data_IF_649059948816
#
_entry.id   IF_649059948816
#
_cell.length_a   1.000
_cell.length_b   1.000
_cell.length_c   1.000
_cell.angle_alpha   90.00
_cell.angle_beta   90.00
_cell.angle_gamma   90.00
#
_symmetry.space_group_name_H-M   'P 1'
#
loop_
_entity.id
_entity.type
_entity.pdbx_description
1 polymer ?
#
# COMPACT_ATOMS: atom_id res chain seq x y z
N UNK A 1 -10.20 -27.72 6.53
CA UNK A 1 -9.01 -27.76 7.00
C UNK A 1 -7.90 -28.26 6.40
N UNK A 2 -7.35 -29.28 5.47
CA UNK A 2 -6.23 -29.38 5.17
C UNK A 2 -6.30 -28.61 3.71
N UNK A 3 -7.18 -29.17 3.09
CA UNK A 3 -7.53 -28.13 1.67
C UNK A 3 -7.17 -26.72 1.89
N UNK A 4 -7.68 -25.83 2.76
CA UNK A 4 -7.21 -24.54 3.45
C UNK A 4 -5.54 -24.22 3.58
N UNK A 5 -5.28 -25.21 4.21
CA UNK A 5 -3.60 -25.20 4.40
C UNK A 5 -2.97 -25.25 2.83
N UNK A 6 -3.47 -25.64 1.55
CA UNK A 6 -2.85 -25.83 0.79
C UNK A 6 -2.83 -24.89 -0.57
N UNK A 7 -4.62 -24.16 0.15
CA UNK A 7 -4.69 -22.78 -0.61
C UNK A 7 -3.73 -21.42 -0.19
N UNK A 8 -3.38 -21.79 0.92
CA UNK A 8 -2.70 -20.48 1.92
C UNK A 8 -1.10 -20.66 1.55
N UNK A 9 -0.09 -21.43 0.58
CA UNK A 9 0.81 -21.81 0.59
C UNK A 9 0.79 -21.19 -0.65
N UNK A 10 -0.11 -20.22 -1.83
CA UNK A 10 0.32 -19.91 -3.17
C UNK A 10 0.07 -18.32 -2.98
N UNK A 11 0.53 -17.74 -2.17
CA UNK A 11 0.37 -16.34 -2.01
C UNK A 11 1.56 -15.97 -3.02
N UNK A 12 2.88 -16.19 -2.99
CA UNK A 12 3.78 -15.85 -3.92
C UNK A 12 3.11 -15.85 -4.93
N UNK A 13 3.01 -16.64 -5.76
CA UNK A 13 2.58 -16.99 -6.68
C UNK A 13 1.33 -15.96 -7.67
N UNK A 14 0.22 -15.51 -6.65
CA UNK A 14 -0.75 -14.67 -7.05
C UNK A 14 -0.45 -13.16 -7.02
N UNK A 15 1.10 -12.95 -5.76
CA UNK A 15 2.00 -11.75 -5.98
C UNK A 15 2.52 -11.98 -7.54
N UNK A 16 3.26 -12.92 -7.85
CA UNK A 16 3.89 -12.31 -9.07
C UNK A 16 3.08 -12.73 -10.24
N UNK A 17 1.98 -12.74 -10.38
CA UNK A 17 0.83 -13.24 -11.18
C UNK A 17 0.70 -11.34 -11.52
N UNK A 18 -0.08 -10.82 -10.29
CA UNK A 18 -0.38 -9.36 -10.50
C UNK A 18 0.60 -8.69 -10.44
N UNK A 19 1.97 -8.95 -10.37
CA UNK A 19 3.26 -7.92 -10.36
C UNK A 19 3.43 -7.79 -11.84
N UNK A 20 3.92 -9.07 -11.95
CA UNK A 20 4.32 -9.22 -13.53
C UNK A 20 3.13 -8.82 -14.95
N UNK A 21 1.74 -9.22 -15.01
CA UNK A 21 0.81 -8.52 -15.65
C UNK A 21 1.07 -6.70 -15.48
N UNK A 22 1.19 -6.42 -14.05
CA UNK A 22 1.47 -4.70 -13.82
C UNK A 22 2.64 -4.37 -14.16
N UNK A 23 3.80 -4.57 -14.27
CA UNK A 23 5.15 -4.45 -15.03
C UNK A 23 5.71 -3.64 -13.62
N UNK A 24 5.12 -4.07 -11.98
CA UNK A 24 5.87 -3.40 -11.33
C UNK A 24 7.32 -3.26 -11.30
N UNK A 25 7.90 -2.30 -10.94
CA UNK A 25 9.32 -1.74 -11.10
C UNK A 25 9.81 -2.41 -9.91
N UNK A 26 9.68 -2.18 -8.60
CA UNK A 26 10.06 -2.13 -7.10
C UNK A 26 9.48 -3.41 -6.52
N UNK A 27 10.21 -4.51 -5.48
CA UNK A 27 9.73 -5.51 -5.22
C UNK A 27 8.38 -5.23 -4.39
N UNK A 28 7.60 -6.45 -4.56
CA UNK A 28 6.43 -6.32 -4.00
C UNK A 28 6.56 -6.84 -2.10
N UNK A 29 5.97 -5.57 -1.13
CA UNK A 29 6.13 -5.63 -0.16
C UNK A 29 4.90 -6.14 0.38
N UNK A 30 5.58 -7.15 1.46
CA UNK A 30 4.87 -7.54 2.79
C UNK A 30 4.94 -7.32 3.91
N UNK A 31 3.96 -7.15 4.63
CA UNK A 31 3.75 -6.42 5.83
C UNK A 31 3.21 -7.58 6.42
N UNK A 32 3.98 -7.04 8.16
CA UNK A 32 3.32 -8.73 8.63
C UNK A 32 3.50 -8.34 10.56
N UNK A 33 2.58 -8.23 11.04
CA UNK A 33 2.71 -8.55 12.53
C UNK A 33 2.86 -8.93 13.06
N UNK A 34 3.86 -9.68 14.12
CA UNK A 34 4.10 -10.95 15.11
C UNK A 34 5.27 -10.77 15.59
N UNK A 35 5.26 -11.67 16.56
CA UNK A 35 6.46 -11.76 17.72
C UNK A 35 6.88 -12.93 17.29
N UNK A 36 6.71 -13.32 16.33
CA UNK A 36 7.47 -14.37 15.73
C UNK A 36 8.90 -14.44 15.08
N UNK A 37 10.26 -15.14 15.84
CA UNK A 37 11.50 -14.17 14.72
C UNK A 37 11.17 -15.03 13.49
N UNK A 38 11.44 -13.82 12.66
CA UNK A 38 12.00 -14.08 11.16
C UNK A 38 13.10 -15.91 11.02
N UNK A 39 12.90 -16.12 10.13
CA UNK A 39 13.60 -17.08 9.52
C UNK A 39 15.11 -16.34 8.90
N UNK A 40 14.90 -15.08 8.37
CA UNK A 40 15.99 -14.42 7.87
C UNK A 40 16.06 -13.32 8.51
N UNK A 41 17.25 -13.10 9.46
CA UNK A 41 17.84 -11.52 10.23
C UNK A 41 17.59 -10.12 9.04
N UNK A 42 16.39 -9.66 10.29
CA UNK A 42 16.06 -8.07 9.85
C UNK A 42 17.86 -7.71 9.80
N UNK A 43 17.40 -6.22 8.62
CA UNK A 43 18.37 -5.25 8.58
C UNK A 43 18.63 -4.49 10.18
N UNK A 44 20.01 -4.24 10.78
CA UNK A 44 19.65 -3.32 11.88
C UNK A 44 19.84 -2.31 11.72
N UNK A 45 19.67 -1.36 12.68
CA UNK A 45 19.06 0.60 12.85
C UNK A 45 17.80 0.81 12.43
N UNK A 46 17.39 1.82 12.56
CA UNK A 46 16.09 2.56 12.97
C UNK A 46 15.42 3.26 10.92
N UNK A 47 14.63 2.74 11.42
CA UNK A 47 13.99 2.97 9.85
C UNK A 47 12.45 3.76 10.41
N UNK A 48 11.75 4.93 9.48
CA UNK A 48 10.76 5.12 9.75
C UNK A 48 9.95 4.33 8.77
N UNK A 49 8.72 4.17 9.05
CA UNK A 49 7.66 3.27 8.57
C UNK A 49 8.19 3.76 6.68
N UNK A 50 7.76 4.95 6.20
CA UNK A 50 8.15 5.40 5.17
C UNK A 50 9.12 4.78 4.15
N UNK A 51 10.35 4.87 5.00
CA UNK A 51 12.07 4.45 4.46
C UNK A 51 11.60 2.83 4.79
N UNK A 52 11.25 2.21 5.60
CA UNK A 52 10.98 0.57 5.56
C UNK A 52 10.27 0.05 4.11
N UNK A 53 9.16 1.06 4.25
CA UNK A 53 8.49 0.11 2.69
C UNK A 53 9.66 0.30 1.57
N UNK A 54 10.29 1.83 1.50
CA UNK A 54 11.28 1.68 0.28
C UNK A 54 12.48 0.63 0.32
N UNK A 55 12.72 0.62 1.59
CA UNK A 55 13.68 -0.31 1.75
C UNK A 55 13.56 -1.55 1.29
N UNK A 56 12.54 -2.09 2.09
CA UNK A 56 12.11 -3.72 1.77
C UNK A 56 11.62 -4.07 -0.24
N UNK A 57 10.85 -2.56 -0.19
CA UNK A 57 10.85 -2.57 -2.31
C UNK A 57 12.05 -2.97 -3.10
N UNK A 58 13.09 -2.78 -2.07
CA UNK A 58 14.95 -2.59 -2.06
C UNK A 58 15.20 -3.91 -2.32
N UNK A 59 14.76 -4.64 -1.26
CA UNK A 59 15.31 -5.87 -0.93
C UNK A 59 15.56 -6.37 0.34
N UNK A 60 15.31 -5.47 0.94
CA UNK A 60 15.94 -5.25 2.67
C UNK A 60 14.61 -6.43 3.45
N UNK A 61 14.82 -6.92 4.37
CA UNK A 61 13.76 -7.24 5.70
C UNK A 61 14.41 -6.20 6.91
N UNK A 62 12.88 -5.91 7.43
CA UNK A 62 13.02 -4.39 8.12
C UNK A 62 12.10 -4.53 8.98
N UNK A 63 12.52 -4.94 10.44
CA UNK A 63 11.59 -4.95 11.55
C UNK A 63 11.66 -4.09 12.14
N UNK A 64 10.76 -2.95 12.52
CA UNK A 64 9.86 -2.02 13.16
C UNK A 64 9.33 -2.13 14.27
N UNK A 65 10.10 -2.04 15.48
CA UNK A 65 9.64 -2.02 16.75
C UNK A 65 9.39 -0.74 18.17
N UNK A 66 9.20 -0.72 19.06
CA UNK A 66 8.73 0.65 19.81
C UNK A 66 10.22 2.04 19.48
N UNK A 67 11.80 0.85 19.77
CA UNK A 67 12.86 1.49 19.75
C UNK A 67 13.36 1.37 18.21
N UNK A 68 12.91 0.63 16.87
CA UNK A 68 13.97 0.98 15.87
C UNK A 68 13.21 1.63 15.47
N UNK A 69 11.64 2.16 15.37
CA UNK A 69 10.71 3.21 14.74
C UNK A 69 11.58 4.30 14.81
N UNK A 70 12.49 5.10 13.86
CA UNK A 70 12.55 6.26 13.65
C UNK A 70 11.53 7.28 13.71
N UNK A 71 10.39 6.94 13.44
CA UNK A 71 9.74 8.65 13.50
C UNK A 71 8.23 8.26 14.50
N UNK A 72 8.15 9.65 15.41
CA UNK A 72 7.02 9.22 16.30
C UNK A 72 5.36 8.88 15.86
N UNK A 73 5.52 9.64 14.76
CA UNK A 73 4.40 9.50 14.09
C UNK A 73 4.08 8.02 13.57
N UNK A 74 5.29 7.69 12.74
CA UNK A 74 5.41 5.91 12.54
C UNK A 74 5.14 5.36 13.43
N UNK A 75 5.60 5.14 14.52
CA UNK A 75 5.37 4.47 15.60
C UNK A 75 3.79 4.52 16.36
N UNK A 76 3.01 5.71 16.59
CA UNK A 76 1.76 5.63 16.69
C UNK A 76 1.05 5.21 15.92
N UNK A 77 1.18 5.13 15.11
CA UNK A 77 0.32 4.84 13.21
C UNK A 77 0.06 3.61 13.70
N UNK A 78 0.99 2.96 12.96
CA UNK A 78 0.90 1.22 12.56
C UNK A 78 0.75 0.79 13.90
N UNK A 79 0.17 1.06 15.41
CA UNK A 79 0.56 0.52 16.63
C UNK A 79 1.83 0.19 17.32
N UNK A 80 2.55 0.48 17.33
CA UNK A 80 3.48 -0.20 18.13
C UNK A 80 3.56 0.57 19.35
N UNK A 81 3.11 1.63 19.26
CA UNK A 81 3.40 2.55 20.64
C UNK A 81 1.60 3.13 20.63
N UNK A 82 0.94 3.11 22.14
CA UNK A 82 -0.06 4.49 22.01
C UNK A 82 0.12 5.62 21.36
N UNK A 83 -0.90 6.52 20.93
CA UNK A 83 -0.64 7.48 20.41
C UNK A 83 -0.13 8.76 21.30
N UNK A 84 1.12 9.59 21.50
CA UNK A 84 1.51 10.27 22.57
C UNK A 84 0.90 11.63 21.87
N UNK A 85 1.61 12.60 22.93
CA UNK A 85 0.92 14.16 22.57
C UNK A 85 1.49 14.51 21.29
N UNK A 86 0.80 14.74 20.31
CA UNK A 86 1.04 15.29 19.43
C UNK A 86 1.58 16.94 19.14
N UNK A 87 2.83 17.31 18.12
CA UNK A 87 3.32 18.74 18.39
C UNK A 87 2.72 19.75 17.68
N UNK A 88 1.43 19.73 17.96
CA UNK A 88 -0.03 20.76 16.97
C UNK A 88 0.94 21.70 16.07
N UNK A 89 1.59 22.98 16.85
CA UNK A 89 2.24 23.98 16.63
C UNK A 89 3.56 23.40 15.98
N UNK A 90 4.29 22.73 15.96
CA UNK A 90 5.48 22.17 14.99
C UNK A 90 4.82 22.09 13.26
N UNK A 91 3.72 20.79 13.34
CA UNK A 91 3.71 20.35 12.21
C UNK A 91 2.62 21.85 11.27
N UNK A 92 1.66 22.47 11.85
CA UNK A 92 1.30 23.74 11.46
C UNK A 92 2.15 24.83 11.15
N UNK A 93 3.40 25.23 12.26
CA UNK A 93 4.00 26.45 12.00
C UNK A 93 5.64 26.25 10.92
N UNK A 94 5.91 24.61 11.69
CA UNK A 94 7.25 24.02 10.90
C UNK A 94 7.08 23.80 9.67
N UNK A 95 6.04 22.54 9.89
CA UNK A 95 5.48 22.07 7.97
C UNK A 95 4.59 22.59 7.38
N UNK A 96 4.02 23.57 8.20
CA UNK A 96 2.69 24.28 7.18
C UNK A 96 1.64 23.60 6.47
N UNK A 97 1.69 22.26 6.71
CA UNK A 97 0.54 21.71 6.23
C UNK A 97 -0.92 21.68 6.67
N UNK A 98 -1.39 23.08 7.35
CA UNK A 98 -2.52 23.42 7.55
C UNK A 98 -2.71 24.50 8.07
N UNK A 99 -3.62 25.06 7.93
CA UNK A 99 -3.69 27.00 8.71
C UNK A 99 -3.96 26.96 10.10
N UNK A 100 -4.30 26.08 10.29
CA UNK A 100 -3.90 26.27 12.09
C UNK A 100 -4.01 24.65 12.99
N UNK A 101 -3.79 25.21 14.48
CA UNK A 101 -4.02 23.72 14.81
C UNK A 101 -5.49 23.71 15.13
N UNK A 102 -6.51 24.22 14.81
CA UNK A 102 -7.83 23.12 15.06
C UNK A 102 -8.13 22.42 13.71
N UNK A 103 -7.91 23.08 12.57
CA UNK A 103 -7.44 22.68 11.25
C UNK A 103 -6.77 20.90 11.52
N UNK A 104 -5.61 20.98 11.94
CA UNK A 104 -4.46 20.24 12.59
C UNK A 104 -5.06 18.71 12.54
N UNK A 105 -6.18 19.40 14.02
CA UNK A 105 -6.79 18.49 14.52
C UNK A 105 -8.06 17.94 14.51
N UNK A 106 -8.91 18.39 13.40
CA UNK A 106 -9.92 17.93 12.72
C UNK A 106 -9.27 16.60 11.83
N UNK A 107 -7.89 17.47 11.26
CA UNK A 107 -7.71 16.65 10.00
C UNK A 107 -7.37 15.01 10.55
N UNK A 108 -6.90 15.20 11.60
CA UNK A 108 -6.19 13.90 12.65
C UNK A 108 -7.80 13.18 13.07
N UNK A 109 -8.60 13.47 13.69
CA UNK A 109 -10.04 13.42 13.85
C UNK A 109 -10.69 12.59 12.89
N UNK A 110 -10.64 13.40 11.58
CA UNK A 110 -11.38 12.53 10.13
C UNK A 110 -10.35 11.23 10.33
N UNK A 111 -8.93 11.19 10.20
CA UNK A 111 -7.94 9.97 9.66
C UNK A 111 -8.63 9.16 10.65
N UNK A 112 -8.66 9.01 11.82
CA UNK A 112 -9.06 8.05 13.20
C UNK A 112 -10.80 7.78 13.17
N UNK A 113 -11.67 8.13 12.27
CA UNK A 113 -12.78 7.73 12.35
C UNK A 113 -12.76 6.31 11.26
N UNK A 114 -11.92 6.29 10.02
CA UNK A 114 -11.81 5.38 9.32
C UNK A 114 -11.17 3.93 10.15
N UNK A 115 -10.09 4.35 10.81
CA UNK A 115 -9.13 3.26 11.42
C UNK A 115 -8.57 3.95 12.50
N UNK A 116 -8.46 3.00 13.60
CA UNK A 116 -7.29 3.27 14.59
C UNK A 116 -6.29 2.42 14.89
N UNK A 117 -5.11 2.81 14.72
CA UNK A 117 -3.95 2.23 14.87
C UNK A 117 -4.57 0.92 16.13
N UNK A 118 -3.52 -0.28 15.52
CA UNK A 118 -3.67 -1.63 16.32
C UNK A 118 -2.91 -1.43 17.37
N UNK A 119 -2.92 -0.73 18.82
CA UNK A 119 -2.22 -0.87 19.65
C UNK A 119 -2.56 -2.20 19.86
N UNK A 120 -1.04 -2.97 20.97
CA UNK A 120 -0.78 -3.83 21.07
C UNK A 120 -1.51 -5.69 20.20
N UNK A 121 -1.64 -4.87 19.07
CA UNK A 121 -1.44 -6.29 17.87
C UNK A 121 -0.36 -7.34 18.19
N UNK A 122 0.72 -6.60 18.16
CA UNK A 122 2.37 -7.45 17.75
C UNK A 122 3.14 -6.21 18.35
N UNK A 123 4.12 -6.78 19.23
CA UNK A 123 5.51 -5.49 19.43
C UNK A 123 6.28 -5.52 18.11
N UNK A 124 6.63 -6.69 17.03
CA UNK A 124 7.36 -6.59 15.87
C UNK A 124 6.41 -6.12 14.67
N UNK A 125 6.78 -5.09 13.89
CA UNK A 125 5.96 -5.08 12.54
C UNK A 125 7.61 -5.54 11.32
N UNK A 126 7.31 -6.04 10.29
CA UNK A 126 7.93 -6.77 9.46
C UNK A 126 7.44 -6.31 8.44
N UNK A 127 8.44 -5.41 7.64
CA UNK A 127 8.78 -5.13 5.92
C UNK A 127 9.83 -5.90 5.16
N UNK A 128 9.14 -6.63 4.01
CA UNK A 128 10.12 -7.86 3.38
C UNK A 128 9.61 -7.65 1.93
N UNK A 129 10.69 -8.03 1.33
CA UNK A 129 10.32 -8.58 -0.19
C UNK A 129 9.54 -9.70 0.17
N UNK A 130 8.38 -10.23 -1.20
CA UNK A 130 7.12 -11.09 -0.91
C UNK A 130 8.29 -12.01 -1.05
N UNK A 131 8.66 -12.47 -2.33
CA UNK A 131 9.57 -12.98 -2.88
C UNK A 131 10.64 -13.90 -2.06
N UNK A 132 11.18 -13.09 -1.02
CA UNK A 132 11.56 -13.98 0.30
C UNK A 132 11.24 -14.72 0.86
N UNK A 133 9.58 -15.14 1.31
CA UNK A 133 9.16 -15.81 1.83
C UNK A 133 8.83 -15.63 3.24
N UNK A 134 9.51 -14.52 3.93
CA UNK A 134 9.86 -14.41 5.27
C UNK A 134 8.74 -14.89 6.12
N UNK A 135 7.62 -14.27 6.48
CA UNK A 135 6.80 -14.42 6.55
C UNK A 135 4.78 -14.47 5.60
N UNK A 136 4.02 -15.09 5.79
CA UNK A 136 2.94 -14.99 4.94
C UNK A 136 2.99 -13.29 5.42
N UNK A 137 1.98 -12.28 4.36
CA UNK A 137 1.81 -10.92 4.72
C UNK A 137 0.26 -10.73 5.49
N UNK A 138 0.03 -10.29 6.36
CA UNK A 138 -0.60 -9.47 6.66
C UNK A 138 -1.78 -8.36 5.63
N UNK A 139 -0.77 -7.85 4.75
CA UNK A 139 -1.00 -6.47 3.96
C UNK A 139 0.87 -7.04 2.89
N UNK A 140 0.01 -6.54 1.14
CA UNK A 140 0.48 -6.56 0.51
C UNK A 140 0.85 -5.02 -0.09
N UNK A 141 1.87 -4.22 0.13
CA UNK A 141 2.61 -2.88 -0.86
C UNK A 141 2.85 -3.14 -1.48
N UNK A 142 2.43 -2.43 -3.35
CA UNK A 142 2.63 -2.46 -4.47
C UNK A 142 3.12 -1.11 -4.61
N UNK A 143 4.20 -0.79 -4.95
CA UNK A 143 4.78 0.74 -5.16
C UNK A 143 4.54 0.85 -6.77
N UNK A 144 3.40 1.77 -7.68
CA UNK A 144 2.90 1.63 -8.55
C UNK A 144 2.69 3.51 -9.18
N UNK A 145 3.29 3.54 -10.19
CA UNK A 145 2.75 4.89 -11.03
C UNK A 145 0.88 4.73 -11.54
N UNK A 146 0.76 5.62 -12.12
CA UNK A 146 -0.44 6.22 -12.31
C UNK A 146 -1.22 5.20 -13.43
N UNK A 147 -0.77 4.38 -14.12
CA UNK A 147 -1.17 3.92 -15.25
C UNK A 147 -1.05 2.16 -14.15
N UNK A 148 -0.23 1.68 -13.75
CA UNK A 148 0.00 0.30 -12.81
C UNK A 148 -1.33 0.20 -11.95
N UNK A 149 -1.79 2.01 -10.95
CA UNK A 149 -2.49 2.27 -10.18
C UNK A 149 -4.11 1.87 -10.98
N UNK A 150 -4.71 2.67 -12.03
CA UNK A 150 -5.58 2.59 -12.43
C UNK A 150 -6.29 1.23 -13.35
N UNK A 151 -5.10 0.28 -13.35
CA UNK A 151 -5.44 -1.08 -14.10
C UNK A 151 -5.37 -1.77 -12.44
N UNK A 152 -4.80 -2.01 -11.84
CA UNK A 152 -4.89 -2.26 -10.04
C UNK A 152 -6.61 -1.91 -9.85
N UNK A 153 -7.01 -0.37 -9.19
CA UNK A 153 -7.99 -0.53 -9.54
C UNK A 153 -9.51 -1.02 -10.29
N UNK A 154 -9.02 -0.99 -11.77
CA UNK A 154 -9.70 -2.03 -12.23
C UNK A 154 -9.87 -3.26 -12.04
N UNK A 155 -8.71 -4.50 -11.63
CA UNK A 155 -8.92 -5.35 -11.55
C UNK A 155 -9.54 -5.92 -10.17
N UNK A 156 -9.47 -4.89 -9.07
CA UNK A 156 -9.97 -4.85 -8.09
C UNK A 156 -11.68 -4.61 -7.90
N UNK A 157 -12.01 -4.23 -9.05
CA UNK A 157 -13.73 -4.21 -8.99
C UNK A 157 -14.14 -5.15 -10.22
N UNK A 158 -12.99 -5.87 -10.20
CA UNK A 158 -13.57 -6.89 -11.63
C UNK A 158 -15.09 -7.65 -11.20
N UNK A 159 -14.82 -7.79 -9.96
CA UNK A 159 -16.18 -9.51 -10.05
C UNK A 159 -17.47 -8.82 -9.00
N UNK A 160 -17.25 -6.86 -8.88
CA UNK A 160 -18.42 -6.84 -7.79
C UNK A 160 -18.33 -5.53 -8.38
N UNK A 161 -17.77 -4.99 -9.61
CA UNK A 161 -17.82 -3.59 -9.64
C UNK A 161 -18.07 -2.33 -8.24
N UNK A 162 -17.81 -2.36 -7.14
CA UNK A 162 -18.07 -1.69 -6.00
C UNK A 162 -16.34 -0.94 -6.07
N UNK A 163 -16.58 0.49 -6.09
CA UNK A 163 -15.63 1.47 -5.92
C UNK A 163 -14.74 1.14 -4.20
N UNK A 164 -13.87 1.09 -4.69
CA UNK A 164 -12.96 1.18 -3.23
C UNK A 164 -13.21 2.17 -2.55
N UNK A 165 -13.31 2.28 -1.16
CA UNK A 165 -13.44 3.30 -0.22
C UNK A 165 -11.77 4.20 -0.27
N UNK A 166 -11.68 4.86 -0.76
CA UNK A 166 -10.14 5.42 -0.67
C UNK A 166 -9.68 6.57 0.34
N UNK A 167 -8.91 6.19 1.45
CA UNK A 167 -8.38 6.69 2.52
C UNK A 167 -6.85 7.64 1.95
N UNK A 168 -6.62 8.64 1.33
CA UNK A 168 -5.75 8.96 0.44
C UNK A 168 -5.30 10.27 1.24
N UNK A 169 -5.94 10.55 2.26
CA UNK A 169 -5.42 11.69 3.34
C UNK A 169 -4.59 11.18 4.46
N UNK A 170 -3.99 11.58 4.76
CA UNK A 170 -2.90 11.60 6.47
C UNK A 170 -1.86 11.23 6.02
N UNK A 171 -1.08 10.66 7.48
CA UNK A 171 -0.17 10.07 7.15
C UNK A 171 0.11 8.82 6.56
N UNK A 172 1.10 8.49 5.68
CA UNK A 172 2.05 7.73 4.56
C UNK A 172 1.34 6.33 5.11
N UNK A 173 2.37 6.23 6.46
CA UNK A 173 1.79 5.22 7.53
C UNK A 173 1.09 4.53 7.80
N UNK A 174 -0.05 5.28 7.76
CA UNK A 174 -1.67 5.29 8.07
C UNK A 174 -2.45 4.89 7.32
N UNK A 175 -2.17 5.44 6.00
CA UNK A 175 -3.30 4.93 4.69
C UNK A 175 -2.13 3.74 4.32
N UNK A 176 -1.05 3.44 4.46
CA UNK A 176 -0.88 2.22 3.80
C UNK A 176 -0.56 1.10 4.52
N UNK A 177 -0.76 1.32 6.14
CA UNK A 177 -0.53 -0.12 6.59
C UNK A 177 -1.80 0.15 7.57
N UNK A 178 -2.14 0.87 8.53
CA UNK A 178 -2.98 0.95 9.32
C UNK A 178 -4.76 1.00 8.86
N UNK A 179 -4.71 1.90 7.54
CA UNK A 179 -5.84 1.87 7.35
C UNK A 179 -6.42 0.52 6.47
N UNK A 180 -5.68 0.25 5.68
CA UNK A 180 -5.83 -1.02 4.87
C UNK A 180 -6.02 -2.48 5.76
N UNK A 181 -4.97 -2.61 6.66
CA UNK A 181 -5.09 -3.67 7.95
C UNK A 181 -6.21 -3.77 8.43
N UNK A 182 -6.96 -2.11 9.40
CA UNK A 182 -8.04 -2.33 9.65
C UNK A 182 -9.28 -2.13 9.37
N UNK A 183 -9.22 -1.54 8.85
CA UNK A 183 -10.61 -1.87 8.15
C UNK A 183 -11.03 -2.85 6.94
N UNK A 184 -9.43 -3.82 6.23
CA UNK A 184 -9.78 -4.93 5.32
C UNK A 184 -9.76 -4.08 4.05
N UNK A 185 -9.68 -2.92 4.02
CA UNK A 185 -10.39 -2.65 2.28
C UNK A 185 -8.85 -2.45 1.68
N UNK A 186 -9.06 -2.49 0.53
CA UNK A 186 -8.64 -1.98 -0.73
C UNK A 186 -7.53 -0.56 -0.26
N UNK A 187 -6.78 -0.09 -0.10
CA UNK A 187 -6.47 1.27 -0.41
C UNK A 187 -5.24 1.78 -1.50
N UNK A 188 -5.16 2.89 -1.82
CA UNK A 188 -3.92 3.62 -3.11
C UNK A 188 -4.05 4.90 -2.00
N UNK A 189 -2.86 5.12 -1.85
CA UNK A 189 -2.17 6.78 -1.49
C UNK A 189 -0.86 6.82 -2.22
N UNK A 190 -1.25 8.37 -1.92
CA UNK A 190 -0.57 8.90 -3.25
C UNK A 190 0.62 9.56 -2.00
N UNK A 191 0.70 9.10 -0.85
CA UNK A 191 1.87 9.45 0.37
C UNK A 191 1.70 10.86 0.78
N UNK A 192 1.63 10.93 2.26
CA UNK A 192 1.66 12.56 2.50
C UNK A 192 3.26 13.28 1.98
N UNK A 193 3.37 14.56 2.18
CA UNK A 193 3.87 15.36 1.28
C UNK A 193 5.53 15.15 2.12
N UNK A 194 5.16 15.15 3.68
CA UNK A 194 6.58 15.14 4.58
C UNK A 194 7.26 13.77 4.63
N UNK A 195 6.36 12.69 4.29
CA UNK A 195 7.03 11.57 3.94
C UNK A 195 7.74 11.31 2.93
N UNK A 196 7.16 12.07 1.83
CA UNK A 196 7.83 12.09 0.24
C UNK A 196 9.17 12.54 -0.11
N UNK A 197 8.99 14.17 1.04
CA UNK A 197 10.27 14.85 1.47
C UNK A 197 10.98 14.05 1.95
N UNK A 198 11.45 13.69 3.26
CA UNK A 198 11.68 12.86 3.95
C UNK A 198 12.67 12.21 3.54
N UNK A 199 11.86 10.75 2.86
CA UNK A 199 12.42 9.86 2.18
C UNK A 199 13.01 9.75 1.01
N UNK A 200 12.36 10.65 0.24
CA UNK A 200 13.08 10.94 -1.47
C UNK A 200 12.25 9.96 -1.73
N UNK A 201 11.43 10.12 -1.99
CA UNK A 201 9.83 9.18 -3.04
C UNK A 201 9.96 9.50 -4.38
N UNK A 202 10.42 8.58 -5.11
CA UNK A 202 10.14 9.02 -6.52
C UNK A 202 8.55 9.75 -6.74
N UNK A 203 8.40 10.59 -8.11
CA UNK A 203 7.22 11.78 -7.84
C UNK A 203 6.52 10.84 -8.65
N UNK A 204 6.58 10.29 -9.30
CA UNK A 204 5.23 8.85 -9.49
C UNK A 204 4.87 7.79 -9.37
N UNK A 205 5.72 7.51 -7.85
CA UNK A 205 5.28 6.20 -7.12
C UNK A 205 3.93 6.53 -6.31
N UNK A 206 3.00 5.25 -6.70
CA UNK A 206 1.35 5.66 -5.18
C UNK A 206 1.89 4.33 -4.75
N UNK A 207 1.58 4.08 -3.96
CA UNK A 207 1.23 2.75 -2.55
C UNK A 207 -0.33 2.31 -2.23
N UNK A 208 -0.03 1.11 -3.33
CA UNK A 208 -1.14 0.17 -3.26
C UNK A 208 -1.25 -0.66 -2.20
N UNK A 209 -2.16 -0.64 -1.32
CA UNK A 209 -2.43 -1.93 -0.18
C UNK A 209 -3.12 -2.24 -0.17
N UNK A 210 -3.22 -4.23 -0.47
CA UNK A 210 -4.25 -5.21 -0.74
C UNK A 210 -3.93 -6.25 0.98
N UNK A 211 -5.05 -6.27 1.68
CA UNK A 211 -5.47 -7.06 2.50
C UNK A 211 -5.01 -8.50 1.90
N UNK A 212 -4.44 -9.44 2.06
CA UNK A 212 -4.44 -10.85 1.70
C UNK A 212 -5.35 -11.65 1.43
N UNK A 213 -6.37 -11.46 2.12
CA UNK A 213 -7.94 -11.77 1.71
C UNK A 213 -8.07 -11.59 0.51
N UNK A 214 -7.40 -10.23 -0.28
CA UNK A 214 -8.44 -10.20 -1.40
C UNK A 214 -7.47 -10.14 -2.72
N UNK A 215 -5.85 -10.46 -2.22
CA UNK A 215 -5.16 -10.71 -3.50
C UNK A 215 -5.45 -12.03 -4.30
N UNK A 216 -6.08 -12.94 -4.07
CA UNK A 216 -6.76 -14.30 -4.84
C UNK A 216 -7.31 -13.54 -6.08
N UNK A 217 -8.21 -12.63 -5.22
CA UNK A 217 -9.41 -11.89 -6.29
C UNK A 217 -9.17 -11.47 -7.34
N UNK A 218 -7.98 -10.32 -7.07
CA UNK A 218 -7.57 -9.47 -7.78
C UNK A 218 -6.35 -10.46 -8.87
N UNK A 219 -6.15 -11.03 -8.45
CA UNK A 219 -4.90 -12.14 -9.34
C UNK A 219 -5.79 -13.11 -10.34
N UNK A 220 -6.97 -13.48 -9.60
CA UNK A 220 -8.21 -14.27 -10.60
C UNK A 220 -8.61 -13.46 -11.74
N UNK A 221 -9.04 -12.01 -11.65
CA UNK A 221 -8.96 -11.47 -12.41
C UNK A 221 -8.37 -10.87 -13.79
N UNK A 222 -6.77 -10.74 -13.50
CA UNK A 222 -5.76 -10.86 -14.38
C UNK A 222 -6.07 -11.31 -16.15
N UNK A 223 -6.08 -12.68 -16.10
CA UNK A 223 -6.18 -13.15 -17.32
C UNK A 223 -7.91 -13.01 -18.02
N UNK A 224 -8.69 -12.35 -16.88
CA UNK A 224 -10.32 -11.83 -17.66
C UNK A 224 -10.15 -10.63 -17.98
N UNK A 225 -9.41 -9.53 -17.49
CA UNK A 225 -9.23 -8.05 -17.90
C UNK A 225 -8.43 -7.43 -18.81
N UNK A 226 -9.12 -6.49 -19.40
CA UNK A 226 -7.88 -6.06 -20.54
C UNK A 226 -6.75 -4.65 -19.60
N UNK A 227 -7.44 -4.85 -18.28
CA UNK A 227 -6.52 -3.99 -17.37
C UNK A 227 -5.48 -5.14 -17.18
N UNK A 228 -5.49 -6.65 -17.01
CA UNK A 228 -4.41 -7.72 -16.32
C UNK A 228 -4.00 -7.58 -18.07
N UNK A 229 -4.35 -8.65 -18.63
CA UNK A 229 -3.04 -9.58 -19.31
C UNK A 229 -4.37 -10.19 -20.62
N UNK A 230 -6.23 -9.60 -20.25
CA UNK A 230 -6.82 -10.44 -21.59
C UNK A 230 -6.76 -9.38 -22.55
N UNK A 231 -6.94 -9.79 -23.81
CA UNK A 231 -7.42 -9.31 -25.13
C UNK A 231 -8.80 -8.66 -25.54
N UNK A 232 -8.10 -7.65 -25.94
CA UNK A 232 -9.72 -6.80 -26.19
C UNK A 232 -10.46 -7.64 -27.72
N UNK A 233 -11.96 -7.40 -27.18
CA UNK A 233 -12.18 -8.06 -28.08
C UNK A 233 -12.36 -6.88 -29.68
N UNK A 234 -12.30 -8.02 -30.88
CA UNK A 234 -11.87 -7.21 -31.99
C UNK A 234 -12.82 -6.37 -32.44
N UNK A 235 -14.05 -6.15 -31.88
CA UNK A 235 -15.37 -5.28 -32.28
C UNK A 235 -14.75 -4.16 -31.30
N UNK A 236 -14.29 -4.12 -29.79
CA UNK A 236 -14.04 -3.38 -29.23
C UNK A 236 -12.51 -2.41 -29.95
N UNK A 237 -11.48 -3.34 -30.28
CA UNK A 237 -10.60 -3.02 -30.86
C UNK A 237 -10.63 -2.04 -32.54
N UNK A 238 -11.41 -2.33 -33.13
CA UNK A 238 -12.06 -1.75 -34.62
C UNK A 238 -12.77 -0.45 -33.65
N UNK A 239 -13.87 -0.63 -33.02
CA UNK A 239 -14.13 1.19 -32.81
C UNK A 239 -13.52 2.17 -31.82
N UNK A 240 -12.29 1.45 -31.11
CA UNK A 240 -11.11 2.60 -31.05
C UNK A 240 -10.17 2.96 -31.97
N UNK A 241 -10.19 2.36 -32.80
CA UNK A 241 -9.78 3.14 -34.00
C UNK A 241 -10.07 3.52 -35.06
N UNK A 242 -11.38 3.85 -34.57
CA UNK A 242 -12.29 4.73 -35.60
C UNK A 242 -12.27 5.54 -34.88
N UNK A 243 -12.49 5.61 -33.06
CA UNK A 243 -12.37 6.89 -32.29
C UNK A 243 -10.84 7.64 -32.67
N UNK A 244 -10.02 6.94 -32.43
CA UNK A 244 -8.55 7.64 -32.59
C UNK A 244 -8.53 8.14 -33.96
N UNK A 245 -8.83 7.70 -35.16
CA UNK A 245 -9.28 8.41 -36.67
C UNK A 245 -9.64 9.71 -36.23
N UNK A 246 -10.74 9.44 -35.73
CA UNK A 246 -11.80 10.89 -35.28
C UNK A 246 -11.03 11.92 -34.74
N UNK A 247 -9.76 11.69 -33.84
CA UNK A 247 -9.56 12.74 -32.87
C UNK A 247 -8.38 12.65 -33.32
N UNK A 248 -7.83 12.33 -34.33
CA UNK A 248 -6.37 12.77 -34.95
C UNK A 248 -6.66 13.55 -35.77
N UNK A 249 -8.00 13.88 -36.33
CA UNK A 249 -7.92 15.57 -37.14
C UNK A 249 -8.61 16.60 -36.41
N UNK A 250 -8.82 16.30 -35.21
CA UNK A 250 -9.35 17.43 -34.02
C UNK A 250 -7.48 18.05 -33.33
N UNK A 251 -6.50 17.53 -33.70
CA UNK A 251 -5.01 17.98 -32.67
C UNK A 251 -4.44 18.37 -33.77
N UNK A 252 -4.70 19.16 -35.12
CA UNK A 252 -4.20 19.94 -35.84
C UNK A 252 -4.47 21.13 -35.85
#
# INVERSE_FOLDING_TARGET
MKKERSVMNDYPELVRILADALGVRKSPVGVRYTDEPPAVEPEPGSYTVCGAILSAADGAVIMLTEDRCACSGGRSHIGLTPRSTIPWQLLVEGEKLWYDVKTAVRSSMETEKFARPPVGLADHVYFYPVAKRVFRPDLLLLLVDAEQAARLLTLNQFWNGKTPSFEMRGPLCWSTVTYPLISGNFNLSVGDISARRMERWDSDLMVASIPVEHLREIAEAVPLSTAGTAEASEQFQRMTEQMRAKSGDALK
#
